data_IF_792280375082
#
_entry.id   IF_792280375082
#
_cell.length_a   1.000
_cell.length_b   1.000
_cell.length_c   1.000
_cell.angle_alpha   90.00
_cell.angle_beta   90.00
_cell.angle_gamma   90.00
#
_symmetry.space_group_name_H-M   'P 1'
#
loop_
_entity.id
_entity.type
_entity.pdbx_description
1 polymer ?
#
# COMPACT_ATOMS: atom_id res chain seq x y z
N UNK A 1 12.55 -62.55 23.48
CA UNK A 1 13.78 -63.29 24.29
C UNK A 1 14.31 -61.83 25.59
N UNK A 2 14.32 -61.89 26.35
CA UNK A 2 15.19 -61.32 27.44
C UNK A 2 15.55 -59.90 27.24
N UNK A 3 14.75 -59.84 29.03
CA UNK A 3 14.87 -59.07 30.14
C UNK A 3 15.94 -58.77 30.50
N UNK A 4 16.91 -57.92 31.40
CA UNK A 4 16.90 -57.70 32.81
C UNK A 4 17.59 -56.37 32.64
N UNK A 5 17.57 -55.30 33.79
CA UNK A 5 17.36 -55.06 34.79
C UNK A 5 19.41 -54.67 34.90
N UNK A 6 19.67 -53.02 36.12
CA UNK A 6 18.59 -52.66 37.21
C UNK A 6 19.80 -51.93 37.59
N UNK A 7 19.54 -50.28 37.81
CA UNK A 7 21.02 -49.81 38.99
C UNK A 7 21.00 -48.49 39.16
N UNK A 8 20.31 -47.21 39.66
CA UNK A 8 20.95 -46.61 41.09
C UNK A 8 21.07 -47.66 42.01
N UNK A 9 22.22 -47.38 43.07
CA UNK A 9 22.19 -45.63 43.47
C UNK A 9 23.36 -44.86 43.92
N UNK A 10 23.15 -43.63 45.46
CA UNK A 10 23.96 -43.23 46.04
C UNK A 10 24.01 -41.72 45.50
N UNK A 11 23.63 -40.51 46.17
CA UNK A 11 24.34 -39.52 47.07
C UNK A 11 24.77 -40.05 48.05
N UNK A 12 26.30 -39.75 48.92
CA UNK A 12 25.77 -37.90 49.47
C UNK A 12 27.33 -37.48 49.37
N UNK A 13 26.89 -35.87 49.71
CA UNK A 13 26.80 -34.92 50.58
C UNK A 13 28.04 -33.77 51.13
N UNK A 14 28.19 -33.28 51.35
CA UNK A 14 29.16 -31.79 51.80
C UNK A 14 30.26 -31.73 51.62
N UNK A 15 30.69 -30.58 51.79
CA UNK A 15 30.66 -29.37 52.14
C UNK A 15 32.42 -28.23 52.06
N UNK A 16 32.17 -27.23 52.34
CA UNK A 16 33.23 -26.17 52.59
C UNK A 16 33.87 -25.63 50.80
N UNK A 17 33.91 -23.97 51.61
CA UNK A 17 34.70 -23.40 51.31
C UNK A 17 35.80 -22.82 52.07
N UNK A 18 36.99 -21.80 52.10
CA UNK A 18 37.27 -21.20 51.02
C UNK A 18 38.80 -21.25 51.11
N UNK A 19 39.48 -20.82 49.92
CA UNK A 19 40.90 -19.79 50.20
C UNK A 19 41.25 -19.62 49.25
N UNK A 20 42.00 -17.66 48.57
CA UNK A 20 42.84 -17.23 48.52
C UNK A 20 43.65 -17.63 47.00
N UNK A 21 43.29 -16.89 46.20
CA UNK A 21 44.33 -16.76 44.86
C UNK A 21 45.96 -16.02 45.16
N UNK A 22 46.74 -16.39 44.18
CA UNK A 22 47.64 -15.27 43.48
C UNK A 22 47.75 -15.71 42.03
N UNK A 23 47.07 -14.53 40.98
CA UNK A 23 47.69 -14.27 39.79
C UNK A 23 49.04 -15.05 39.19
N UNK A 24 48.90 -15.56 38.10
CA UNK A 24 49.67 -15.64 37.06
C UNK A 24 48.92 -15.41 35.99
N UNK A 25 49.35 -14.51 34.64
CA UNK A 25 48.67 -14.52 33.47
C UNK A 25 48.34 -15.80 32.36
N UNK A 26 47.13 -15.46 31.48
CA UNK A 26 47.16 -16.12 30.30
C UNK A 26 45.97 -15.32 29.70
N UNK A 27 46.08 -15.35 28.41
CA UNK A 27 45.82 -13.83 27.70
C UNK A 27 44.48 -14.01 26.99
N UNK A 28 44.38 -12.72 26.70
CA UNK A 28 42.70 -12.39 26.99
C UNK A 28 41.88 -12.52 25.56
N UNK A 29 41.15 -13.44 25.87
CA UNK A 29 40.12 -13.85 24.79
C UNK A 29 39.08 -12.99 24.58
N UNK A 30 39.27 -12.59 23.10
CA UNK A 30 38.11 -11.66 22.43
C UNK A 30 36.72 -12.24 22.66
N UNK A 31 35.83 -11.31 22.83
CA UNK A 31 34.61 -11.66 22.71
C UNK A 31 34.14 -12.36 21.55
N UNK A 32 33.51 -13.59 20.99
CA UNK A 32 32.86 -14.37 20.08
C UNK A 32 32.13 -13.00 19.75
N UNK A 33 31.69 -12.33 18.48
CA UNK A 33 31.15 -11.90 18.01
C UNK A 33 29.66 -12.79 17.66
N UNK A 34 28.77 -12.35 18.37
CA UNK A 34 27.33 -12.55 17.59
C UNK A 34 26.79 -12.23 16.46
N UNK A 35 26.65 -12.61 15.43
CA UNK A 35 26.30 -12.05 14.43
C UNK A 35 24.99 -12.26 14.40
N UNK A 36 24.73 -10.47 14.52
CA UNK A 36 23.37 -10.20 14.52
C UNK A 36 23.11 -10.18 13.11
N UNK A 37 22.75 -11.28 12.13
CA UNK A 37 22.35 -11.09 10.89
C UNK A 37 21.30 -9.76 10.69
N UNK A 38 21.45 -9.46 9.66
CA UNK A 38 21.09 -7.67 9.51
C UNK A 38 19.96 -7.44 8.97
N UNK A 39 18.83 -7.75 10.12
CA UNK A 39 17.66 -7.79 9.33
C UNK A 39 17.04 -6.35 9.13
N UNK A 40 17.47 -4.87 9.33
CA UNK A 40 17.35 -3.68 9.54
C UNK A 40 18.17 -3.51 7.92
N UNK A 41 18.60 -3.78 6.90
CA UNK A 41 18.58 -3.68 5.63
C UNK A 41 17.93 -3.97 4.68
N UNK A 42 16.71 -4.23 4.91
CA UNK A 42 15.81 -4.45 3.77
C UNK A 42 14.46 -3.50 4.37
N UNK A 43 14.84 -2.66 5.30
CA UNK A 43 13.43 -1.65 5.60
C UNK A 43 14.00 -0.14 4.77
N UNK A 44 14.92 0.49 4.78
CA UNK A 44 15.56 1.50 3.49
C UNK A 44 15.91 0.61 2.37
N UNK A 45 14.99 0.55 1.65
CA UNK A 45 15.36 0.33 -0.58
C UNK A 45 15.91 2.18 -0.26
N UNK A 46 17.20 2.45 -0.92
CA UNK A 46 17.33 3.23 -1.50
C UNK A 46 16.13 4.28 -2.81
N UNK A 47 16.42 5.76 -2.15
CA UNK A 47 14.65 6.18 -2.89
C UNK A 47 14.91 5.81 -4.16
N UNK A 48 14.29 4.85 -4.57
CA UNK A 48 13.98 4.63 -6.21
C UNK A 48 13.24 5.90 -6.84
N UNK A 49 13.99 6.36 -7.66
CA UNK A 49 13.41 7.60 -8.29
C UNK A 49 13.31 7.22 -9.41
N UNK A 50 12.09 7.51 -10.15
CA UNK A 50 11.57 6.71 -11.32
C UNK A 50 12.35 7.77 -12.13
N UNK A 51 12.54 7.01 -13.35
CA UNK A 51 13.36 7.98 -14.64
C UNK A 51 12.65 9.07 -15.25
N UNK A 52 13.32 10.02 -15.38
CA UNK A 52 12.77 10.88 -16.23
C UNK A 52 12.38 10.39 -17.34
N UNK A 53 11.13 10.59 -18.65
CA UNK A 53 11.07 10.49 -19.75
C UNK A 53 11.19 11.28 -20.57
N UNK A 54 11.75 12.69 -20.36
CA UNK A 54 12.66 13.55 -21.15
C UNK A 54 13.72 13.06 -21.99
N UNK A 55 13.59 13.11 -23.24
CA UNK A 55 14.66 13.04 -24.59
C UNK A 55 15.68 13.42 -24.15
N UNK A 56 15.90 14.52 -23.45
CA UNK A 56 17.30 15.97 -23.19
C UNK A 56 18.13 15.52 -22.13
N UNK A 57 17.20 14.40 -21.30
CA UNK A 57 18.01 13.65 -20.34
C UNK A 57 18.57 12.52 -20.73
N UNK A 58 18.32 11.84 -21.45
CA UNK A 58 18.75 10.52 -21.83
C UNK A 58 20.40 10.96 -22.71
N UNK A 59 21.16 10.04 -22.05
CA UNK A 59 22.69 9.58 -22.79
C UNK A 59 22.75 9.64 -24.51
N UNK A 60 23.86 10.12 -24.98
CA UNK A 60 23.86 10.17 -26.42
C UNK A 60 23.80 8.33 -27.06
N UNK A 61 24.06 7.71 -26.22
CA UNK A 61 23.93 5.87 -26.55
C UNK A 61 22.33 5.43 -26.67
N UNK A 62 21.46 6.22 -25.61
CA UNK A 62 19.83 5.95 -25.18
C UNK A 62 19.88 6.43 -26.04
N UNK A 63 19.64 7.57 -26.66
CA UNK A 63 19.10 8.52 -27.62
C UNK A 63 19.24 7.90 -28.82
N UNK A 64 20.35 7.33 -29.28
CA UNK A 64 20.51 6.55 -30.39
C UNK A 64 19.57 5.21 -30.24
N UNK A 65 19.62 4.61 -29.27
CA UNK A 65 18.56 3.40 -28.96
C UNK A 65 17.45 3.89 -29.46
N UNK A 66 17.17 4.96 -28.70
CA UNK A 66 15.58 5.33 -29.38
C UNK A 66 15.37 5.29 -30.93
N UNK A 67 16.55 5.91 -31.61
CA UNK A 67 16.46 6.27 -32.83
C UNK A 67 16.26 4.62 -33.36
N UNK A 68 17.12 4.26 -32.89
CA UNK A 68 17.34 2.67 -33.48
C UNK A 68 16.00 2.21 -33.41
N UNK A 69 15.40 2.03 -32.42
CA UNK A 69 14.16 1.04 -32.23
C UNK A 69 12.78 1.66 -33.30
N UNK A 70 12.78 3.33 -32.98
CA UNK A 70 11.83 3.38 -34.08
C UNK A 70 11.86 3.54 -35.59
N UNK A 71 13.47 3.48 -36.01
CA UNK A 71 13.56 3.16 -37.49
C UNK A 71 13.32 1.62 -37.41
N UNK A 72 13.85 0.32 -36.81
CA UNK A 72 13.18 -0.82 -36.65
C UNK A 72 11.60 -1.27 -36.66
N UNK A 73 11.26 -0.23 -35.57
CA UNK A 73 9.65 -0.55 -35.40
C UNK A 73 9.00 0.01 -36.98
N UNK A 74 9.37 1.05 -37.70
CA UNK A 74 8.79 1.48 -38.81
C UNK A 74 8.92 0.53 -39.86
N UNK A 75 10.16 0.11 -40.04
CA UNK A 75 10.69 -0.98 -41.11
C UNK A 75 9.80 -2.12 -41.05
N UNK A 76 9.22 -2.43 -39.47
CA UNK A 76 8.56 -4.22 -39.40
C UNK A 76 7.09 -3.48 -39.65
N UNK A 77 6.26 -1.93 -39.18
CA UNK A 77 5.22 -1.64 -39.51
C UNK A 77 4.56 -1.77 -40.41
N UNK A 78 3.10 -2.13 -41.01
CA UNK A 78 2.47 -1.88 -42.12
C UNK A 78 1.42 -0.28 -42.22
N UNK A 79 2.27 0.37 -43.45
CA UNK A 79 2.16 2.00 -43.19
C UNK A 79 0.19 2.16 -43.19
N UNK A 80 -0.44 0.94 -43.87
CA UNK A 80 -1.54 0.73 -43.13
C UNK A 80 -2.46 0.88 -42.12
N UNK A 81 -1.53 0.71 -41.42
CA UNK A 81 -1.92 0.56 -39.51
C UNK A 81 -0.96 0.78 -38.70
N UNK A 82 -0.69 2.44 -38.60
CA UNK A 82 0.53 2.43 -37.64
C UNK A 82 0.01 2.44 -36.58
N UNK A 83 1.48 1.75 -35.85
CA UNK A 83 1.39 1.08 -34.58
C UNK A 83 1.18 2.35 -33.38
N UNK A 84 0.11 1.83 -32.37
CA UNK A 84 0.11 2.54 -31.58
C UNK A 84 -0.55 1.70 -30.27
N UNK A 85 -0.83 1.99 -29.20
CA UNK A 85 -0.90 1.84 -28.09
C UNK A 85 -1.24 2.73 -26.43
N UNK A 86 -2.50 2.35 -25.88
CA UNK A 86 -3.42 3.23 -25.13
C UNK A 86 -3.53 4.43 -25.66
N UNK A 87 -3.68 4.51 -26.84
CA UNK A 87 -4.36 5.79 -27.20
C UNK A 87 -3.05 6.94 -28.52
N UNK A 88 -1.77 6.23 -27.93
CA UNK A 88 -0.77 7.03 -28.43
C UNK A 88 -0.12 6.21 -29.62
N UNK A 89 -0.01 7.22 -30.50
CA UNK A 89 1.20 6.47 -31.97
C UNK A 89 2.22 6.67 -31.73
N UNK A 90 2.62 5.21 -31.88
CA UNK A 90 4.33 5.03 -31.57
C UNK A 90 5.17 5.59 -32.24
N UNK A 91 4.93 6.00 -33.93
CA UNK A 91 5.80 6.91 -34.92
C UNK A 91 5.75 8.21 -35.12
N UNK A 92 4.54 8.53 -34.58
CA UNK A 92 4.53 9.79 -34.79
C UNK A 92 5.69 11.18 -34.67
N UNK A 93 6.71 10.66 -34.14
CA UNK A 93 8.17 11.49 -33.51
C UNK A 93 7.51 12.58 -32.29
N UNK A 94 6.53 11.77 -31.83
CA UNK A 94 6.00 12.74 -30.53
C UNK A 94 6.50 12.54 -28.90
N UNK A 95 6.78 13.04 -28.24
CA UNK A 95 7.36 13.02 -26.77
C UNK A 95 6.44 11.72 -26.36
N UNK A 96 5.43 11.53 -26.49
CA UNK A 96 4.53 10.71 -26.21
C UNK A 96 4.94 9.42 -26.57
N UNK A 97 5.08 8.88 -27.84
CA UNK A 97 5.29 7.51 -27.89
C UNK A 97 6.66 7.12 -28.11
N UNK A 98 7.57 8.54 -27.64
CA UNK A 98 9.21 8.37 -27.12
C UNK A 98 9.20 7.53 -26.02
N UNK A 99 8.14 8.26 -25.13
CA UNK A 99 7.93 8.06 -23.74
C UNK A 99 8.08 6.23 -23.66
N UNK A 100 6.94 5.77 -24.13
CA UNK A 100 6.46 4.48 -24.56
C UNK A 100 7.67 3.92 -24.72
N UNK A 101 8.12 4.17 -25.86
CA UNK A 101 9.51 3.32 -26.70
C UNK A 101 10.59 3.28 -25.55
N UNK A 102 10.80 4.30 -24.66
CA UNK A 102 11.50 4.31 -23.63
C UNK A 102 11.12 3.35 -22.43
N UNK A 103 9.94 2.70 -22.16
CA UNK A 103 9.69 1.86 -21.04
C UNK A 103 9.88 0.45 -21.49
N UNK A 104 9.52 -0.08 -22.56
CA UNK A 104 10.36 -0.92 -23.45
C UNK A 104 11.91 -1.34 -23.20
N UNK A 105 12.49 -0.18 -23.87
CA UNK A 105 14.02 -0.03 -23.77
C UNK A 105 14.89 -0.57 -22.55
N UNK A 106 13.65 0.26 -21.36
CA UNK A 106 14.29 0.21 -20.02
C UNK A 106 14.34 -1.43 -19.34
N UNK A 107 13.06 -1.84 -19.79
CA UNK A 107 12.95 -3.17 -19.28
C UNK A 107 13.95 -4.07 -19.94
N UNK A 108 14.43 -3.62 -21.11
CA UNK A 108 15.44 -4.80 -22.23
C UNK A 108 16.89 -4.19 -21.79
N UNK A 109 17.00 -3.16 -20.92
CA UNK A 109 18.73 -2.72 -20.78
C UNK A 109 19.00 -2.22 -21.93
N UNK A 110 18.28 -1.36 -22.64
CA UNK A 110 18.37 -0.90 -23.67
C UNK A 110 18.83 -1.45 -25.18
N UNK A 111 18.93 -2.66 -24.84
CA UNK A 111 19.36 -3.45 -26.10
C UNK A 111 17.82 -3.37 -26.93
N UNK A 112 18.40 -3.06 -28.11
CA UNK A 112 17.21 -2.17 -28.96
C UNK A 112 16.72 -3.80 -29.62
N UNK A 113 17.01 -4.87 -30.08
CA UNK A 113 16.72 -5.88 -30.62
C UNK A 113 15.77 -6.59 -29.63
N UNK A 114 16.11 -6.99 -28.36
CA UNK A 114 15.19 -7.53 -27.51
C UNK A 114 13.96 -6.33 -26.89
N UNK A 115 14.08 -5.40 -27.02
CA UNK A 115 12.78 -4.15 -26.74
C UNK A 115 12.15 -4.19 -27.91
N UNK A 116 12.39 -4.27 -29.17
CA UNK A 116 11.65 -4.28 -30.28
C UNK A 116 11.00 -5.74 -30.82
N UNK A 117 11.61 -6.91 -30.31
CA UNK A 117 11.18 -8.09 -30.01
C UNK A 117 10.19 -7.85 -28.92
N UNK A 118 9.93 -7.73 -27.99
CA UNK A 118 9.15 -7.45 -26.63
C UNK A 118 7.94 -6.99 -27.05
N UNK A 119 7.90 -5.73 -27.76
CA UNK A 119 6.55 -4.37 -28.25
C UNK A 119 6.11 -5.22 -28.81
N UNK A 120 6.41 -5.74 -30.27
CA UNK A 120 5.94 -6.35 -31.25
C UNK A 120 5.31 -7.58 -30.92
N UNK A 121 5.71 -8.25 -29.67
CA UNK A 121 4.48 -9.24 -29.32
C UNK A 121 3.68 -8.83 -28.45
N UNK A 122 3.61 -7.59 -27.27
CA UNK A 122 2.83 -6.98 -26.68
C UNK A 122 1.76 -6.50 -27.53
N UNK A 123 2.41 -5.91 -28.64
CA UNK A 123 1.47 -5.45 -29.85
C UNK A 123 0.20 -6.40 -30.22
N UNK A 124 0.87 -7.52 -30.89
CA UNK A 124 0.34 -8.76 -31.04
C UNK A 124 -0.83 -8.98 -30.21
N UNK A 125 -0.42 -9.19 -28.87
CA UNK A 125 -0.92 -9.92 -27.93
C UNK A 125 -2.26 -8.79 -27.32
N UNK A 126 -1.74 -7.27 -27.65
CA UNK A 126 -2.96 -6.28 -27.04
C UNK A 126 -4.68 -6.72 -28.41
N UNK A 127 -3.87 -6.71 -29.04
CA UNK A 127 -4.83 -7.21 -30.34
C UNK A 127 -5.38 -8.37 -30.30
N UNK A 128 -4.90 -9.67 -30.07
CA UNK A 128 -5.97 -10.92 -29.61
C UNK A 128 -6.45 -10.76 -28.51
N UNK A 129 -5.58 -10.82 -27.80
CA UNK A 129 -6.77 -10.57 -25.97
C UNK A 129 -7.92 -9.53 -26.69
N UNK A 130 -8.10 -8.54 -27.14
CA UNK A 130 -8.81 -7.06 -27.23
C UNK A 130 -8.56 -6.21 -26.13
N UNK A 131 -7.27 -5.79 -25.47
CA UNK A 131 -6.92 -5.43 -24.26
C UNK A 131 -7.62 -4.00 -24.37
N UNK A 132 -7.63 -3.23 -25.21
CA UNK A 132 -7.77 -1.61 -25.50
C UNK A 132 -9.43 -1.52 -24.96
N UNK A 133 -10.08 -3.00 -25.33
CA UNK A 133 -11.65 -2.34 -25.19
C UNK A 133 -12.05 -3.37 -23.59
N UNK A 134 -11.25 -3.87 -23.52
CA UNK A 134 -11.53 -5.02 -22.00
C UNK A 134 -12.24 -4.62 -21.01
N UNK A 135 -11.52 -3.07 -20.23
CA UNK A 135 -12.63 -2.22 -19.43
C UNK A 135 -13.86 -1.87 -19.37
N UNK A 136 -14.35 -2.22 -20.48
CA UNK A 136 -15.50 -2.04 -20.64
C UNK A 136 -16.71 -3.12 -20.67
N UNK A 137 -15.79 -4.49 -20.85
CA UNK A 137 -16.51 -5.86 -20.43
C UNK A 137 -17.00 -6.29 -19.46
N UNK A 138 -18.28 -7.00 -19.04
CA UNK A 138 -19.21 -7.53 -17.98
C UNK A 138 -18.64 -9.03 -17.91
N UNK A 139 -17.51 -9.09 -16.74
CA UNK A 139 -16.90 -10.28 -16.76
C UNK A 139 -17.70 -11.16 -15.29
N UNK A 140 -18.59 -10.95 -14.77
CA UNK A 140 -19.17 -11.62 -13.47
C UNK A 140 -18.57 -11.25 -12.31
N UNK A 141 -17.62 -9.95 -11.96
CA UNK A 141 -16.88 -10.65 -11.03
C UNK A 141 -17.28 -9.15 -9.99
N UNK A 142 -18.51 -8.85 -10.26
CA UNK A 142 -18.78 -7.54 -8.65
C UNK A 142 -18.80 -7.88 -7.89
N UNK A 143 -18.93 -8.91 -7.10
CA UNK A 143 -17.98 -9.10 -5.90
C UNK A 143 -16.63 -9.01 -5.42
N UNK A 144 -15.63 -9.28 -6.30
CA UNK A 144 -14.50 -9.29 -6.18
C UNK A 144 -14.00 -7.54 -6.53
N UNK A 145 -14.87 -6.70 -7.06
CA UNK A 145 -14.46 -5.29 -6.96
C UNK A 145 -14.13 -4.77 -5.76
N UNK A 146 -13.65 -3.84 -5.34
CA UNK A 146 -13.32 -3.36 -4.50
C UNK A 146 -12.87 -4.27 -3.18
N UNK A 147 -12.92 -5.55 -3.26
CA UNK A 147 -12.06 -6.51 -2.40
C UNK A 147 -11.10 -6.99 -2.89
N UNK A 148 -11.18 -7.56 -3.93
CA UNK A 148 -9.49 -8.64 -4.49
C UNK A 148 -8.56 -8.08 -5.05
N UNK A 149 -9.24 -6.87 -6.22
CA UNK A 149 -8.21 -6.02 -6.80
C UNK A 149 -8.70 -4.51 -7.55
N UNK A 150 -8.56 -3.69 -7.34
CA UNK A 150 -9.28 -2.26 -7.13
C UNK A 150 -8.35 -1.07 -7.34
N UNK A 151 -8.87 0.07 -8.03
CA UNK A 151 -7.94 1.25 -7.78
C UNK A 151 -8.39 1.98 -6.74
N UNK A 152 -7.78 2.68 -6.07
CA UNK A 152 -8.14 3.36 -5.11
C UNK A 152 -6.97 4.62 -4.67
N UNK A 153 -7.84 5.75 -5.16
CA UNK A 153 -6.88 7.20 -4.77
C UNK A 153 -5.25 6.55 -5.74
N UNK A 154 -5.14 7.54 -5.01
CA UNK A 154 -3.01 8.15 -5.31
C UNK A 154 -2.56 8.46 -4.31
N UNK A 155 -0.92 8.05 -4.40
CA UNK A 155 0.07 8.51 -3.74
C UNK A 155 0.60 9.80 -3.79
N UNK A 156 1.41 10.15 -3.01
CA UNK A 156 1.94 11.77 -2.67
C UNK A 156 2.14 11.84 -3.73
N UNK A 157 2.90 11.19 -4.40
CA UNK A 157 3.46 11.90 -6.34
C UNK A 157 2.40 11.65 -7.09
N UNK A 158 1.36 11.14 -6.92
CA UNK A 158 -0.14 11.57 -7.86
C UNK A 158 -0.28 10.23 -8.79
N UNK A 159 0.60 9.16 -8.42
CA UNK A 159 0.32 7.84 -9.00
C UNK A 159 -1.64 7.29 -8.66
N UNK A 160 -1.90 6.59 -9.26
CA UNK A 160 -2.73 5.79 -9.05
C UNK A 160 -2.52 4.73 -8.43
N UNK A 161 -3.21 4.62 -7.08
CA UNK A 161 -2.79 3.34 -5.91
C UNK A 161 -3.63 2.06 -5.97
N UNK A 162 -2.87 0.84 -6.78
CA UNK A 162 -3.84 -0.41 -7.29
C UNK A 162 -3.65 -1.56 -5.91
N UNK A 163 -4.55 -1.80 -5.27
CA UNK A 163 -5.16 -2.89 -4.00
C UNK A 163 -4.94 -4.05 -4.56
N UNK A 164 -4.72 -5.28 -4.32
CA UNK A 164 -4.45 -6.35 -4.41
C UNK A 164 -4.81 -7.19 -3.20
N UNK A 165 -5.56 -7.58 -2.86
CA UNK A 165 -5.68 -8.84 -1.84
C UNK A 165 -6.86 -10.25 -1.76
N UNK A 166 -5.38 -11.44 -2.01
CA UNK A 166 -5.64 -12.17 -2.07
C UNK A 166 -6.42 -13.31 -1.28
N UNK A 167 -6.75 -12.41 0.22
CA UNK A 167 -6.80 -13.42 1.03
C UNK A 167 -8.25 -14.24 1.12
N UNK A 168 -9.40 -13.40 -0.10
CA UNK A 168 -10.92 -13.97 0.05
C UNK A 168 -10.86 -15.51 -0.73
N UNK A 169 -9.64 -15.91 -1.41
CA UNK A 169 -9.17 -17.09 -1.69
C UNK A 169 -9.12 -18.33 -1.06
N UNK A 170 -8.91 -17.78 0.72
CA UNK A 170 -8.44 -19.02 1.79
C UNK A 170 -10.10 -19.74 1.74
N UNK A 171 -10.81 -19.05 1.34
CA UNK A 171 -12.74 -20.22 1.10
C UNK A 171 -12.90 -20.81 0.24
N UNK A 172 -12.78 -21.58 0.22
CA UNK A 172 -12.76 -23.49 -0.57
C UNK A 172 -13.88 -22.89 -1.66
N UNK A 173 -15.38 -22.87 -1.25
CA UNK A 173 -15.91 -22.23 -2.23
C UNK A 173 -15.71 -21.01 -2.88
N UNK A 174 -15.23 -19.92 -2.73
CA UNK A 174 -14.59 -18.78 -3.25
C UNK A 174 -13.53 -19.41 -4.47
N UNK A 175 -12.51 -20.01 -3.78
CA UNK A 175 -11.76 -20.75 -4.69
C UNK A 175 -12.10 -21.12 -5.84
N UNK A 176 -13.03 -22.14 -5.53
CA UNK A 176 -13.45 -23.52 -6.59
C UNK A 176 -14.33 -22.41 -7.74
N UNK A 177 -15.32 -21.42 -7.21
CA UNK A 177 -15.88 -20.92 -7.97
C UNK A 177 -15.09 -20.00 -9.25
N UNK A 178 -13.51 -19.43 -8.80
CA UNK A 178 -12.97 -18.26 -9.82
C UNK A 178 -11.97 -18.90 -10.07
N UNK A 179 -10.98 -20.54 -9.74
CA UNK A 179 -10.38 -21.17 -10.44
C UNK A 179 -10.23 -22.90 -10.05
N UNK A 180 -11.38 -23.07 -10.23
CA UNK A 180 -12.11 -24.53 -10.09
C UNK A 180 -11.77 -25.30 -11.28
N UNK A 181 -11.36 -24.33 -12.20
CA UNK A 181 -11.61 -24.82 -13.90
C UNK A 181 -10.54 -24.25 -14.91
N UNK A 182 -9.78 -24.59 -15.60
CA UNK A 182 -9.42 -23.53 -16.68
C UNK A 182 -9.86 -22.01 -17.60
N UNK A 183 -11.45 -22.81 -17.23
CA UNK A 183 -12.49 -21.20 -18.49
C UNK A 183 -12.50 -20.00 -17.40
N UNK A 184 -12.61 -20.40 -15.92
CA UNK A 184 -12.97 -20.08 -14.55
C UNK A 184 -11.80 -19.28 -14.36
N UNK A 185 -10.26 -19.51 -14.60
CA UNK A 185 -9.01 -19.30 -14.44
C UNK A 185 -8.89 -18.33 -15.36
N UNK A 186 -9.23 -18.53 -16.78
CA UNK A 186 -8.95 -17.29 -18.06
C UNK A 186 -9.92 -16.17 -17.75
N UNK A 187 -11.00 -16.69 -17.08
CA UNK A 187 -12.01 -15.16 -16.97
C UNK A 187 -11.30 -14.75 -16.07
N UNK A 188 -11.27 -15.09 -14.74
CA UNK A 188 -10.70 -13.88 -13.63
C UNK A 188 -8.82 -13.18 -14.47
N UNK A 189 -8.35 -14.20 -15.50
CA UNK A 189 -6.45 -13.83 -15.59
C UNK A 189 -7.51 -12.44 -16.72
N UNK A 190 -8.57 -12.80 -17.07
CA UNK A 190 -9.31 -11.83 -18.17
C UNK A 190 -9.84 -10.54 -17.41
N UNK A 191 -10.27 -10.66 -16.10
CA UNK A 191 -10.73 -9.84 -15.12
C UNK A 191 -9.93 -8.71 -14.21
N UNK A 192 -8.15 -9.47 -14.28
CA UNK A 192 -6.97 -9.09 -13.60
C UNK A 192 -6.57 -7.88 -14.48
N UNK A 193 -6.64 -8.31 -15.84
CA UNK A 193 -6.19 -7.49 -17.02
C UNK A 193 -7.06 -6.07 -16.87
N UNK A 194 -8.33 -6.46 -17.02
CA UNK A 194 -9.52 -5.26 -16.68
C UNK A 194 -9.24 -4.15 -15.90
N UNK A 195 -8.89 -4.81 -14.30
CA UNK A 195 -8.47 -3.72 -13.11
C UNK A 195 -7.28 -3.56 -13.83
N UNK A 196 -6.07 -3.95 -14.30
CA UNK A 196 -4.93 -2.98 -14.43
C UNK A 196 -5.24 -2.08 -15.12
N UNK A 197 -6.22 -2.49 -16.32
CA UNK A 197 -6.47 -1.50 -17.90
C UNK A 197 -7.17 -0.11 -16.84
N UNK A 198 -8.03 -0.39 -16.04
CA UNK A 198 -8.47 0.68 -15.40
C UNK A 198 -7.56 2.07 -14.87
N UNK A 199 -6.63 1.12 -13.96
CA UNK A 199 -5.40 1.76 -13.50
C UNK A 199 -4.76 2.55 -14.66
N UNK A 200 -4.38 2.28 -15.68
CA UNK A 200 -3.34 2.50 -16.72
C UNK A 200 -3.87 3.67 -17.23
N UNK A 201 -5.74 3.27 -17.70
CA UNK A 201 -6.41 4.78 -18.34
C UNK A 201 -6.79 5.95 -17.42
N UNK A 202 -5.91 5.90 -16.42
CA UNK A 202 -5.31 7.01 -15.28
C UNK A 202 -4.22 7.43 -15.26
N UNK A 203 -3.74 7.13 -16.18
CA UNK A 203 -1.95 7.46 -16.59
C UNK A 203 -1.81 8.70 -17.47
N UNK A 204 -1.29 9.46 -17.74
CA UNK A 204 -0.90 10.69 -19.23
C UNK A 204 0.07 9.84 -20.13
N UNK A 205 0.91 9.22 -20.22
CA UNK A 205 1.57 9.25 -20.96
C UNK A 205 2.65 9.77 -21.48
N UNK A 206 3.04 11.07 -20.84
CA UNK A 206 3.78 12.28 -21.38
C UNK A 206 5.09 12.33 -20.47
N UNK A 207 6.07 12.98 -20.92
CA UNK A 207 7.46 13.20 -20.03
C UNK A 207 6.59 14.07 -19.24
N UNK A 208 6.99 14.21 -17.50
CA UNK A 208 6.76 14.90 -16.43
C UNK A 208 5.51 14.41 -15.80
N UNK A 209 4.85 13.71 -16.71
CA UNK A 209 3.30 13.10 -16.20
C UNK A 209 3.92 11.85 -15.24
N UNK A 210 2.77 11.48 -14.64
CA UNK A 210 2.13 10.11 -13.96
C UNK A 210 2.11 9.16 -14.97
N UNK A 211 3.52 8.31 -14.90
CA UNK A 211 3.32 7.07 -15.91
C UNK A 211 3.50 6.02 -15.41
N UNK A 212 3.22 5.87 -14.17
CA UNK A 212 3.30 4.21 -13.51
C UNK A 212 1.88 4.46 -12.45
N UNK A 213 1.99 2.95 -12.09
CA UNK A 213 1.11 2.65 -11.27
C UNK A 213 2.07 2.08 -9.34
N UNK A 214 1.25 2.57 -8.50
CA UNK A 214 1.96 2.01 -6.77
C UNK A 214 0.89 0.76 -7.10
N UNK A 215 1.41 -0.34 -6.96
CA UNK A 215 0.91 -1.67 -6.33
C UNK A 215 0.94 -1.75 -4.91
N UNK A 216 -0.32 -2.02 -4.12
CA UNK A 216 -0.54 -2.31 -2.34
C UNK A 216 -0.89 -3.95 -2.96
N UNK A 217 -0.37 -4.47 -2.30
CA UNK A 217 -0.54 -6.62 -2.16
C UNK A 217 -0.31 -6.65 -0.83
N UNK A 218 -1.85 -7.12 -0.23
CA UNK A 218 -2.11 -7.68 0.55
C UNK A 218 -1.55 -9.12 1.04
N UNK A 219 -1.15 -9.57 1.61
CA UNK A 219 -0.31 -10.80 2.32
C UNK A 219 -1.41 -11.86 3.07
N UNK A 220 -2.18 -11.06 3.65
CA UNK A 220 -2.69 -11.66 4.89
C UNK A 220 -3.63 -12.44 4.05
N UNK A 221 -3.27 -13.74 4.81
CA UNK A 221 -4.10 -14.84 4.91
C UNK A 221 -4.31 -15.73 3.17
N UNK A 222 -3.63 -14.89 2.17
CA UNK A 222 -3.18 -15.22 0.94
C UNK A 222 -3.01 -16.56 1.30
N UNK A 223 -3.77 -17.98 0.09
CA UNK A 223 -2.99 -19.35 0.42
C UNK A 223 -2.05 -19.13 -0.52
N UNK A 224 -0.99 -20.87 -0.16
CA UNK A 224 0.21 -20.72 -0.36
C UNK A 224 -0.01 -21.53 -2.46
N UNK A 225 -0.57 -22.33 -2.04
CA UNK A 225 -0.52 -23.30 -3.26
C UNK A 225 -1.08 -23.60 -4.40
N UNK A 226 -2.22 -22.88 -4.03
CA UNK A 226 -3.54 -22.71 -4.79
C UNK A 226 -3.51 -21.37 -5.88
N UNK A 227 -2.81 -20.35 -4.84
CA UNK A 227 -2.61 -19.21 -5.77
C UNK A 227 -1.75 -19.34 -6.54
N UNK A 228 -0.56 -19.89 -6.40
CA UNK A 228 0.09 -20.24 -7.17
C UNK A 228 0.31 -20.31 -8.65
N UNK A 229 -0.47 -21.07 -9.57
CA UNK A 229 -0.54 -20.89 -10.88
C UNK A 229 -0.66 -19.89 -11.38
N UNK A 230 -2.07 -19.41 -11.00
CA UNK A 230 -2.86 -17.70 -11.45
C UNK A 230 -1.71 -16.81 -11.45
N UNK A 231 -0.88 -16.87 -10.20
CA UNK A 231 0.36 -15.50 -9.77
C UNK A 231 0.76 -15.46 -10.82
N UNK A 232 1.44 -17.19 -10.98
CA UNK A 232 2.78 -16.90 -11.98
C UNK A 232 2.38 -16.41 -13.74
N UNK A 233 0.84 -16.78 -13.79
CA UNK A 233 0.47 -16.53 -14.90
C UNK A 233 0.05 -14.86 -14.77
N UNK A 234 0.01 -14.28 -13.98
CA UNK A 234 -0.73 -13.22 -13.60
C UNK A 234 1.23 -12.30 -13.63
N UNK A 235 1.53 -12.54 -13.24
CA UNK A 235 3.23 -12.20 -13.38
C UNK A 235 3.99 -11.94 -14.83
N UNK A 236 3.66 -13.24 -15.71
CA UNK A 236 3.85 -13.53 -17.02
C UNK A 236 3.35 -12.33 -17.99
N UNK A 237 2.13 -12.72 -17.67
CA UNK A 237 1.16 -11.49 -18.18
C UNK A 237 1.90 -10.09 -18.05
N UNK A 238 2.02 -9.63 -16.98
CA UNK A 238 2.21 -8.21 -16.71
C UNK A 238 3.83 -8.21 -17.22
N UNK A 239 4.53 -8.88 -16.96
CA UNK A 239 6.20 -8.80 -17.41
C UNK A 239 6.47 -8.51 -18.69
N UNK A 240 5.33 -9.72 -19.67
CA UNK A 240 5.91 -9.26 -21.36
C UNK A 240 4.96 -7.92 -21.65
N UNK A 241 4.09 -7.79 -21.07
CA UNK A 241 3.28 -6.81 -21.91
C UNK A 241 3.03 -5.47 -21.15
N UNK A 242 3.43 -5.14 -19.86
CA UNK A 242 3.22 -3.87 -19.07
C UNK A 242 4.89 -3.54 -18.93
N UNK A 243 5.38 -3.25 -19.38
CA UNK A 243 7.31 -2.95 -19.17
C UNK A 243 7.00 -1.60 -18.26
N UNK A 244 7.93 -1.52 -17.15
CA UNK A 244 7.76 -0.35 -16.84
C UNK A 244 6.83 0.09 -16.14
N UNK A 245 5.91 -0.01 -15.85
CA UNK A 245 4.27 0.38 -15.28
C UNK A 245 4.01 0.51 -13.89
N UNK A 246 5.09 0.08 -12.88
CA UNK A 246 4.44 -0.05 -11.64
C UNK A 246 6.12 0.97 -11.19
N UNK A 247 5.59 1.61 -10.12
CA UNK A 247 6.84 2.79 -9.70
C UNK A 247 6.83 2.84 -8.10
N UNK A 248 6.58 1.49 -7.34
CA UNK A 248 6.71 0.83 -6.11
C UNK A 248 5.41 -0.28 -5.90
N UNK A 249 6.48 -1.15 -5.65
CA UNK A 249 5.34 -2.87 -5.23
C UNK A 249 5.47 -2.90 -3.54
N UNK A 250 4.43 -2.74 -2.64
CA UNK A 250 4.44 -2.54 -1.56
C UNK A 250 3.44 -3.35 -1.23
N UNK A 251 4.28 -4.39 0.02
CA UNK A 251 3.61 -5.54 0.30
C UNK A 251 3.30 -5.82 1.57
N UNK A 252 1.52 -5.56 1.88
CA UNK A 252 1.23 -5.58 3.45
C UNK A 252 1.18 -6.99 3.96
N UNK A 253 0.72 -6.38 5.24
CA UNK A 253 0.59 -7.80 5.96
C UNK A 253 1.62 -9.23 5.25
N UNK A 254 2.65 -8.94 5.22
CA UNK A 254 3.79 -10.22 5.25
C UNK A 254 3.66 -10.91 6.22
N UNK A 255 3.57 -11.99 6.07
CA UNK A 255 4.01 -13.23 7.05
C UNK A 255 5.54 -13.54 7.18
N UNK A 256 5.68 -13.94 8.72
CA UNK A 256 7.39 -13.71 8.86
C UNK A 256 8.03 -14.82 7.80
N UNK A 257 7.35 -16.07 7.67
CA UNK A 257 8.11 -16.78 6.68
C UNK A 257 8.59 -16.21 5.17
N UNK A 258 7.90 -15.12 4.87
CA UNK A 258 7.94 -14.92 3.15
C UNK A 258 9.35 -13.79 3.00
N UNK A 259 9.87 -13.21 4.00
CA UNK A 259 11.20 -13.48 4.03
C UNK A 259 12.32 -14.46 4.14
N UNK A 260 11.47 -15.65 4.05
CA UNK A 260 12.45 -16.70 3.41
C UNK A 260 12.12 -16.91 2.27
N UNK A 261 11.52 -16.93 1.51
CA UNK A 261 10.35 -17.31 0.01
C UNK A 261 11.63 -15.82 -0.75
N UNK A 262 11.05 -14.50 -0.10
CA UNK A 262 11.99 -13.74 -1.00
C UNK A 262 13.55 -13.56 -0.72
N UNK A 263 13.90 -14.79 -0.09
CA UNK A 263 15.59 -14.79 -0.01
C UNK A 263 16.17 -15.31 -1.07
N UNK A 264 14.97 -16.29 -1.68
CA UNK A 264 15.25 -17.71 -2.23
C UNK A 264 15.35 -17.21 -3.80
N UNK A 265 14.04 -16.13 -4.14
CA UNK A 265 13.61 -16.42 -5.67
C UNK A 265 14.31 -13.92 -5.85
N UNK A 266 15.02 -13.83 -4.71
CA UNK A 266 15.77 -12.43 -5.54
C UNK A 266 16.56 -12.46 -5.80
N UNK A 267 17.76 -13.72 -5.72
CA UNK A 267 18.76 -13.58 -7.12
C UNK A 267 18.37 -13.54 -8.28
N UNK A 268 17.24 -13.86 -8.58
CA UNK A 268 16.78 -13.87 -10.34
C UNK A 268 15.85 -12.40 -10.71
N UNK A 269 16.00 -11.30 -9.44
CA UNK A 269 15.21 -10.41 -9.64
C UNK A 269 16.44 -9.41 -9.77
N UNK A 270 15.96 -8.53 -11.10
CA UNK A 270 16.97 -7.41 -11.12
C UNK A 270 17.03 -6.46 -10.09
N UNK A 271 17.90 -5.60 -9.95
CA UNK A 271 18.19 -4.62 -8.90
C UNK A 271 17.21 -3.09 -8.98
N UNK A 272 16.56 -3.18 -10.55
CA UNK A 272 15.74 -2.12 -10.73
C UNK A 272 14.35 -3.06 -9.99
N UNK A 273 13.75 -3.93 -10.34
CA UNK A 273 12.48 -4.88 -9.78
C UNK A 273 12.86 -5.08 -8.12
N UNK A 274 13.91 -5.24 -7.46
CA UNK A 274 14.11 -4.78 -6.33
C UNK A 274 14.26 -3.34 -5.25
N UNK A 275 14.53 -2.70 -5.77
CA UNK A 275 14.73 -1.40 -5.66
C UNK A 275 13.30 -0.66 -5.13
N UNK A 276 11.79 -0.90 -6.54
CA UNK A 276 10.66 -0.90 -6.37
C UNK A 276 9.93 -1.38 -5.20
N UNK A 277 10.48 -2.29 -4.51
CA UNK A 277 9.95 -3.70 -3.04
C UNK A 277 10.05 -2.58 -2.16
N UNK A 278 9.08 -2.97 -1.47
CA UNK A 278 8.84 -2.40 0.05
C UNK A 278 7.68 -3.53 0.61
N UNK A 279 8.44 -3.95 1.72
CA UNK A 279 8.06 -5.32 2.66
C UNK A 279 7.63 -4.49 3.68
N UNK A 280 6.12 -4.61 4.48
CA UNK A 280 5.60 -4.29 5.51
C UNK A 280 5.47 -5.71 5.84
N UNK A 281 5.58 -5.72 7.41
CA UNK A 281 5.65 -7.49 8.46
C UNK A 281 4.38 -6.32 8.42
N UNK A 282 3.31 -7.56 8.98
CA UNK A 282 2.18 -7.89 9.72
C UNK A 282 1.97 -6.78 10.84
N UNK A 283 0.70 -6.07 10.76
CA UNK A 283 0.74 -5.16 11.99
C UNK A 283 1.68 -3.40 11.84
N UNK A 284 2.30 -3.55 10.58
CA UNK A 284 2.64 -2.11 10.21
C UNK A 284 2.59 -1.59 8.77
N UNK A 285 1.29 -2.49 8.29
CA UNK A 285 0.91 -1.48 7.10
C UNK A 285 0.39 -0.01 7.04
N UNK A 286 -0.43 0.61 8.16
CA UNK A 286 -0.34 1.78 7.69
C UNK A 286 0.89 2.67 8.12
N UNK A 287 2.11 2.31 9.09
CA UNK A 287 3.61 3.00 9.18
C UNK A 287 3.77 2.89 7.74
N UNK A 288 3.98 1.98 6.73
CA UNK A 288 4.12 1.72 6.02
C UNK A 288 4.15 2.36 4.60
N UNK A 289 2.64 2.04 5.10
CA UNK A 289 2.15 3.17 4.03
C UNK A 289 1.87 4.88 4.07
N UNK A 290 2.14 5.47 5.09
CA UNK A 290 2.13 6.94 5.16
C UNK A 290 3.02 7.08 5.04
N UNK A 291 4.32 6.37 4.58
CA UNK A 291 5.38 7.35 3.62
C UNK A 291 5.23 7.07 2.33
N UNK A 292 3.94 7.20 1.91
CA UNK A 292 3.78 6.81 0.45
C UNK A 292 2.76 7.45 0.08
N UNK A 293 1.68 7.32 0.97
CA UNK A 293 0.40 7.99 0.51
C UNK A 293 -0.62 8.44 1.34
N UNK A 294 -1.10 9.45 1.49
CA UNK A 294 -1.83 10.33 2.55
C UNK A 294 -2.58 9.22 3.42
N UNK A 295 -3.23 9.65 4.20
CA UNK A 295 -4.19 8.50 5.13
C UNK A 295 -5.39 8.65 5.06
N UNK A 296 -5.34 10.20 4.63
CA UNK A 296 -7.28 10.09 3.74
C UNK A 296 -7.36 9.46 2.14
N UNK A 297 -6.32 8.92 1.79
CA UNK A 297 -6.06 8.49 0.71
C UNK A 297 -6.07 6.84 0.16
N UNK A 298 -5.65 6.56 1.93
CA UNK A 298 -5.42 4.72 2.28
C UNK A 298 -6.77 4.43 2.88
N UNK A 299 -7.32 3.17 2.36
CA UNK A 299 -8.66 2.46 2.86
C UNK A 299 -8.59 2.42 5.02
N UNK A 300 -9.55 2.36 4.80
CA UNK A 300 -9.52 2.59 6.40
C UNK A 300 -9.36 0.84 6.85
N UNK A 301 -9.63 -0.13 6.08
CA UNK A 301 -9.18 -1.39 6.53
C UNK A 301 -7.59 -1.24 6.18
N UNK A 302 -6.70 -0.41 5.52
CA UNK A 302 -5.19 -0.90 6.26
C UNK A 302 -4.85 0.59 6.74
N UNK A 303 -5.30 0.68 8.23
CA UNK A 303 -5.16 2.14 8.86
C UNK A 303 -4.89 3.07 8.03
N UNK A 304 -6.03 3.29 6.82
CA UNK A 304 -5.88 4.89 6.87
C UNK A 304 -7.74 5.86 7.44
N UNK A 305 -7.39 7.08 6.18
CA UNK A 305 -9.07 7.26 6.90
C UNK A 305 -10.07 7.54 5.65
N UNK A 306 -9.79 6.98 4.49
CA UNK A 306 -10.51 6.52 3.02
C UNK A 306 -11.70 5.89 3.47
N UNK A 307 -13.01 5.99 3.31
CA UNK A 307 -13.98 5.58 3.32
C UNK A 307 -14.79 5.27 1.79
N UNK A 308 -15.23 4.27 1.68
CA UNK A 308 -16.15 4.05 0.20
C UNK A 308 -17.06 5.06 -0.13
N UNK A 309 -17.94 5.49 1.21
CA UNK A 309 -18.55 6.87 1.12
C UNK A 309 -17.96 7.99 1.23
N UNK A 310 -16.96 8.09 0.88
CA UNK A 310 -16.37 9.38 1.33
C UNK A 310 -16.20 10.32 -0.42
N UNK A 311 -16.02 8.86 -1.45
CA UNK A 311 -15.93 9.49 -3.01
C UNK A 311 -17.46 9.88 -3.61
N UNK A 312 -18.55 10.15 -2.47
CA UNK A 312 -19.52 11.13 -2.79
C UNK A 312 -19.92 12.47 -2.94
N UNK A 313 -18.94 12.58 -2.05
CA UNK A 313 -18.90 14.10 -1.15
C UNK A 313 -18.26 15.03 -1.83
N UNK A 314 -17.21 14.31 -2.79
CA UNK A 314 -15.97 15.64 -3.50
C UNK A 314 -14.91 14.95 -2.94
N UNK A 315 -13.87 15.66 -3.28
CA UNK A 315 -12.57 15.30 -2.63
C UNK A 315 -12.13 15.46 -1.25
N UNK A 316 -11.29 14.37 -0.63
CA UNK A 316 -10.90 13.69 0.53
C UNK A 316 -10.61 14.90 1.02
N UNK A 317 -10.97 15.16 2.20
CA UNK A 317 -10.35 16.11 3.17
C UNK A 317 -9.19 16.17 3.94
N UNK A 318 -7.89 16.99 3.65
CA UNK A 318 -6.20 16.46 4.35
C UNK A 318 -6.81 16.16 5.68
N UNK A 319 -5.83 15.19 5.82
CA UNK A 319 -5.71 14.56 7.10
C UNK A 319 -4.16 15.32 7.78
N UNK A 320 -4.20 15.48 9.19
CA UNK A 320 -2.93 15.63 10.06
C UNK A 320 -2.50 14.41 10.31
N UNK A 321 -1.17 14.33 10.49
CA UNK A 321 -0.35 13.00 10.66
C UNK A 321 0.47 13.53 12.27
N UNK A 322 0.26 12.66 13.15
CA UNK A 322 1.44 12.46 13.83
C UNK A 322 1.76 11.08 14.45
N UNK A 323 2.75 11.15 15.49
CA UNK A 323 2.70 10.03 16.40
C UNK A 323 2.64 9.69 17.77
N UNK A 324 2.32 8.45 18.01
CA UNK A 324 2.26 8.28 19.54
C UNK A 324 3.78 7.07 20.03
N UNK A 325 4.88 8.17 20.72
CA UNK A 325 5.70 6.87 21.38
C UNK A 325 5.06 6.31 22.88
N UNK A 326 5.62 5.03 22.81
CA UNK A 326 5.50 3.96 23.59
C UNK A 326 5.59 5.19 25.17
N UNK A 327 4.77 4.39 25.73
CA UNK A 327 4.25 5.31 27.08
C UNK A 327 3.89 6.68 27.18
N UNK A 328 3.49 6.96 26.40
CA UNK A 328 3.07 8.66 25.70
C UNK A 328 1.13 8.74 25.59
N UNK A 329 0.54 9.44 26.38
CA UNK A 329 -0.39 10.21 25.57
C UNK A 329 -0.42 11.34 25.18
N UNK A 330 -1.11 11.44 23.63
CA UNK A 330 -1.39 12.50 22.92
C UNK A 330 -2.72 12.89 22.92
N UNK A 331 -3.05 14.31 23.00
CA UNK A 331 -4.16 15.15 23.47
C UNK A 331 -4.42 16.33 22.13
N UNK A 332 -4.82 15.75 21.01
CA UNK A 332 -5.56 16.53 19.88
C UNK A 332 -6.68 17.62 20.50
N UNK A 333 -6.28 18.46 20.59
CA UNK A 333 -7.21 19.90 20.86
C UNK A 333 -8.16 20.87 19.61
N UNK A 334 -8.98 20.67 19.79
CA UNK A 334 -9.92 21.40 18.81
C UNK A 334 -10.82 22.91 19.53
N UNK A 335 -10.24 23.75 19.49
CA UNK A 335 -10.83 24.97 19.65
C UNK A 335 -11.66 25.59 19.33
N UNK A 336 -12.15 26.77 19.48
CA UNK A 336 -13.30 27.55 19.24
C UNK A 336 -14.42 27.12 18.73
N UNK A 337 -14.90 25.87 19.50
CA UNK A 337 -16.29 25.91 19.27
C UNK A 337 -17.05 26.49 19.60
N UNK A 338 -18.07 26.94 19.02
CA UNK A 338 -18.87 27.74 19.25
C UNK A 338 -20.57 26.96 20.08
N UNK A 339 -21.36 27.53 20.43
CA UNK A 339 -23.13 27.22 20.69
C UNK A 339 -23.75 26.53 19.65
N UNK A 340 -23.80 25.13 19.40
CA UNK A 340 -24.84 25.16 17.82
C UNK A 340 -24.02 24.19 17.05
N UNK A 341 -22.67 24.46 17.49
CA UNK A 341 -21.71 24.04 16.04
C UNK A 341 -21.59 22.30 16.40
N UNK A 342 -21.28 21.97 15.13
CA UNK A 342 -21.03 19.92 14.94
C UNK A 342 -19.81 20.02 14.49
N UNK A 343 -19.17 19.41 15.50
CA UNK A 343 -18.48 18.56 15.30
C UNK A 343 -18.02 17.36 14.54
N UNK A 344 -17.66 16.74 13.55
CA UNK A 344 -17.46 15.92 12.76
C UNK A 344 -15.75 15.12 13.09
N UNK A 345 -15.36 14.44 13.43
CA UNK A 345 -13.92 13.69 13.57
C UNK A 345 -13.02 12.32 13.35
N UNK A 346 -12.02 12.47 12.01
CA UNK A 346 -12.18 10.58 11.77
C UNK A 346 -10.57 10.73 12.84
N UNK A 347 -10.14 9.51 13.20
CA UNK A 347 -9.01 9.23 14.04
C UNK A 347 -8.92 7.99 13.77
N UNK A 348 -7.95 7.54 13.11
CA UNK A 348 -7.09 6.48 13.06
C UNK A 348 -5.69 6.56 13.39
N UNK A 349 -5.16 5.09 14.39
CA UNK A 349 -3.28 5.11 14.49
C UNK A 349 -3.11 4.14 13.84
N UNK A 350 -1.94 3.59 13.88
CA UNK A 350 -1.34 1.97 13.02
C UNK A 350 -1.17 0.86 14.23
N UNK A 351 -2.26 -0.30 14.00
CA UNK A 351 -2.02 -1.04 15.07
C UNK A 351 -2.75 -1.36 15.96
N UNK A 352 -3.64 -0.69 16.17
CA UNK A 352 -4.46 -0.19 17.67
C UNK A 352 -4.51 -1.42 18.97
N UNK A 353 -3.21 -1.35 19.65
CA UNK A 353 -3.24 -1.40 21.33
C UNK A 353 -2.89 -0.43 22.08
N UNK A 354 -4.19 0.31 22.27
CA UNK A 354 -4.13 1.31 22.77
C UNK A 354 -5.59 2.15 23.54
N UNK A 355 -5.12 3.16 24.29
CA UNK A 355 -6.75 3.70 24.77
C UNK A 355 -7.28 5.41 23.79
N UNK A 356 -8.55 5.07 23.68
CA UNK A 356 -8.80 6.37 23.34
C UNK A 356 -10.35 6.92 23.34
N UNK A 357 -10.14 8.50 23.95
CA UNK A 357 -11.84 8.82 24.13
C UNK A 357 -11.55 10.37 23.69
N UNK A 358 -12.79 10.70 23.63
CA UNK A 358 -13.47 11.90 23.40
C UNK A 358 -14.00 12.84 24.39
N UNK A 359 -13.67 13.95 24.61
CA UNK A 359 -13.83 14.90 26.26
C UNK A 359 -14.48 16.23 25.34
N UNK A 360 -16.11 17.04 25.50
CA UNK A 360 -15.90 17.96 25.46
C UNK A 360 -15.93 18.94 26.78
N UNK A 361 -14.60 20.16 26.86
CA UNK A 361 -14.74 21.16 27.98
C UNK A 361 -15.26 22.34 27.32
N UNK A 362 -16.90 22.64 27.57
CA UNK A 362 -16.82 24.19 27.90
C UNK A 362 -16.50 24.89 28.53
N UNK A 363 -16.60 25.99 28.06
CA UNK A 363 -15.82 27.10 28.71
C UNK A 363 -16.11 28.11 30.26
N UNK A 364 -17.76 27.84 29.89
CA UNK A 364 -18.25 28.76 31.21
C UNK A 364 -17.82 28.30 32.50
N UNK A 365 -17.41 29.15 33.41
CA UNK A 365 -16.75 28.38 34.81
C UNK A 365 -18.29 27.60 35.18
N UNK A 366 -17.69 26.60 35.92
CA UNK A 366 -18.91 25.97 36.43
C UNK A 366 -19.02 24.40 35.60
N UNK A 367 -19.04 24.37 34.59
CA UNK A 367 -19.22 23.09 33.38
C UNK A 367 -18.62 22.16 33.50
N UNK A 368 -18.88 20.93 33.56
CA UNK A 368 -18.28 19.80 33.97
C UNK A 368 -17.85 19.32 32.21
N UNK A 369 -16.80 18.89 32.71
CA UNK A 369 -16.42 17.78 31.34
C UNK A 369 -16.94 16.82 30.66
N UNK A 370 -18.01 16.52 29.86
CA UNK A 370 -18.57 15.83 28.78
C UNK A 370 -17.89 14.63 28.36
N UNK A 371 -18.31 13.28 28.56
CA UNK A 371 -17.66 12.23 28.30
C UNK A 371 -18.51 12.31 26.45
N UNK A 372 -17.84 12.21 25.47
CA UNK A 372 -18.40 12.58 24.55
C UNK A 372 -18.02 10.82 23.93
N UNK A 373 -17.12 10.54 23.90
CA UNK A 373 -16.43 9.21 23.76
C UNK A 373 -15.99 8.31 24.77
N UNK A 374 -16.29 7.41 25.33
CA UNK A 374 -16.25 6.97 26.81
C UNK A 374 -15.12 6.40 26.65
N UNK A 375 -13.34 6.15 27.49
CA UNK A 375 -12.34 5.96 27.63
C UNK A 375 -12.25 4.11 27.37
N UNK A 376 -11.90 3.81 26.19
CA UNK A 376 -11.74 2.35 26.17
C UNK A 376 -10.44 2.24 25.13
N UNK A 377 -10.36 0.81 25.19
CA UNK A 377 -9.19 0.44 24.48
C UNK A 377 -9.67 0.03 22.75
N UNK A 378 -8.92 -0.15 22.02
CA UNK A 378 -8.98 -0.24 20.59
C UNK A 378 -8.50 -1.52 20.18
N UNK A 379 -8.48 -2.00 19.65
CA UNK A 379 -7.99 -3.38 18.87
C UNK A 379 -7.42 -3.01 17.86
N UNK A 380 -6.77 -3.70 17.14
CA UNK A 380 -5.60 -3.84 16.00
C UNK A 380 -6.46 -3.89 14.84
N UNK A 381 -7.86 -4.63 14.89
CA UNK A 381 -8.62 -4.74 13.63
C UNK A 381 -9.86 -3.87 13.70
N UNK A 382 -9.95 -3.03 14.83
CA UNK A 382 -10.93 -1.27 14.81
C UNK A 382 -10.44 -0.67 13.25
N UNK A 383 -11.47 -0.58 12.37
CA UNK A 383 -11.39 0.51 11.75
C UNK A 383 -11.18 2.15 12.55
N UNK A 384 -10.70 3.15 11.66
CA UNK A 384 -10.86 4.29 11.59
C UNK A 384 -12.15 5.01 12.92
N UNK A 385 -11.93 5.31 13.68
CA UNK A 385 -12.87 5.95 14.57
C UNK A 385 -13.44 7.35 13.18
N UNK A 386 -14.60 7.19 13.49
CA UNK A 386 -15.89 8.19 12.87
C UNK A 386 -17.02 8.62 14.16
N UNK A 387 -16.91 10.01 14.61
CA UNK A 387 -18.03 10.54 15.55
C UNK A 387 -18.15 11.84 14.98
N UNK A 388 -19.49 12.17 15.74
CA UNK A 388 -19.63 13.40 15.45
C UNK A 388 -20.72 14.25 17.07
N UNK A 389 -20.29 15.53 17.61
CA UNK A 389 -20.64 15.68 18.32
C UNK A 389 -21.33 17.32 18.40
N UNK A 390 -22.66 17.97 18.53
CA UNK A 390 -23.26 19.17 18.58
C UNK A 390 -23.23 19.96 19.98
N UNK A 391 -22.35 20.48 20.01
CA UNK A 391 -22.57 21.52 21.06
C UNK A 391 -23.71 22.21 21.72
N UNK A 392 -24.38 22.67 23.08
CA UNK A 392 -24.87 23.50 23.41
C UNK A 392 -24.06 24.80 23.67
N UNK A 393 -23.25 24.92 24.13
CA UNK A 393 -22.00 25.85 24.84
C UNK A 393 -21.24 25.76 23.63
N UNK A 394 -20.23 27.41 24.14
CA UNK A 394 -18.84 27.45 23.27
C UNK A 394 -17.89 26.56 24.56
N UNK A 395 -16.88 25.73 23.98
CA UNK A 395 -15.98 25.32 24.17
C UNK A 395 -14.62 24.63 23.58
N UNK A 396 -14.06 23.52 23.39
CA UNK A 396 -13.17 22.54 23.08
C UNK A 396 -13.36 21.49 23.01
N UNK A 397 -13.12 20.72 21.83
CA UNK A 397 -13.02 19.17 22.29
C UNK A 397 -11.73 18.45 22.30
N UNK A 398 -11.82 17.60 22.92
CA UNK A 398 -10.18 16.83 23.49
C UNK A 398 -10.08 15.65 22.79
N UNK A 399 -9.40 14.98 21.93
CA UNK A 399 -9.53 13.27 21.29
C UNK A 399 -7.94 13.36 22.36
N UNK A 400 -8.48 11.91 23.02
CA UNK A 400 -7.53 11.68 23.70
C UNK A 400 -6.43 9.71 22.89
N UNK A 401 -5.36 9.71 22.85
CA UNK A 401 -5.14 8.83 22.58
C UNK A 401 -3.43 8.23 23.14
N UNK A 402 -3.60 7.22 24.18
CA UNK A 402 -2.99 6.78 25.21
C UNK A 402 -2.36 5.26 24.90
N UNK A 403 -1.13 5.85 24.85
CA UNK A 403 -0.03 4.13 24.60
C UNK A 403 0.76 3.80 25.93
N UNK A 404 0.07 4.28 26.92
CA UNK A 404 0.89 4.07 27.84
C UNK A 404 0.98 2.81 27.96
N UNK A 405 0.15 1.91 27.58
CA UNK A 405 0.39 0.49 27.97
C UNK A 405 1.58 -0.24 26.66
N UNK A 406 1.74 0.51 25.93
CA UNK A 406 2.80 0.09 24.56
C UNK A 406 4.16 0.58 24.76
N UNK A 407 5.09 -0.13 24.56
CA UNK A 407 6.46 0.09 24.06
C UNK A 407 6.71 0.29 22.93
N UNK A 408 5.83 0.60 21.71
CA UNK A 408 6.17 0.78 20.45
C UNK A 408 5.17 2.07 20.50
N UNK A 409 6.25 2.55 19.50
CA UNK A 409 6.03 3.81 18.64
C UNK A 409 4.83 3.51 17.59
N UNK A 410 3.46 4.24 17.48
CA UNK A 410 2.29 4.09 16.40
C UNK A 410 2.34 5.56 15.97
N UNK A 411 2.12 5.26 14.45
CA UNK A 411 2.00 6.50 13.54
C UNK A 411 0.45 6.48 13.48
N UNK A 412 -0.27 8.13 13.49
CA UNK A 412 -1.54 8.28 13.35
C UNK A 412 -1.75 9.31 12.75
N UNK A 413 -3.06 9.26 12.05
CA UNK A 413 -3.69 10.42 11.29
C UNK A 413 -5.36 11.16 12.09
N UNK A 414 -5.51 12.25 12.04
CA UNK A 414 -6.46 12.85 12.19
C UNK A 414 -7.60 13.89 11.38
N UNK A 415 -8.80 13.80 10.98
CA UNK A 415 -9.31 14.97 10.26
C UNK A 415 -10.56 15.68 11.56
N UNK A 416 -10.99 16.46 11.12
CA UNK A 416 -12.20 17.22 11.56
C UNK A 416 -12.74 18.41 10.84
N UNK A 417 -14.24 18.90 11.15
CA UNK A 417 -14.97 19.65 10.49
C UNK A 417 -15.90 19.82 11.47
N UNK A 418 -15.60 21.56 12.14
CA UNK A 418 -16.54 22.39 12.26
C UNK A 418 -17.93 23.12 11.42
N UNK A 419 -18.99 22.59 11.50
CA UNK A 419 -20.14 23.31 10.79
C UNK A 419 -20.92 23.87 11.93
N UNK A 420 -20.67 25.54 11.45
CA UNK A 420 -21.88 26.20 12.49
C UNK A 420 -23.57 25.70 12.24
N UNK A 421 -24.62 25.76 12.94
CA UNK A 421 -26.19 25.56 12.53
C UNK A 421 -26.39 27.50 11.60
N UNK A 422 -26.43 27.01 11.15
CA UNK A 422 -27.21 28.56 9.62
C UNK A 422 -28.34 28.17 10.80
N UNK A 423 -28.57 29.07 11.48
CA UNK A 423 -30.24 29.61 11.52
C UNK A 423 -30.21 30.82 10.77
N UNK A 424 -30.91 30.51 9.54
CA UNK A 424 -31.31 31.26 8.56
C UNK A 424 -32.45 31.71 8.78
N UNK A 425 -33.36 32.36 9.90
CA UNK A 425 -34.29 32.20 10.24
C UNK A 425 -35.33 32.50 8.68
N UNK A 426 -36.09 31.49 8.54
CA UNK A 426 -37.53 31.84 7.77
C UNK A 426 -38.18 33.12 7.43
N UNK A 427 -37.62 34.13 7.28
CA UNK A 427 -38.20 35.03 7.21
C UNK A 427 -40.06 35.57 6.80
N UNK A 428 -40.88 35.44 7.39
CA UNK A 428 -41.93 35.79 7.56
C UNK A 428 -42.74 35.74 5.92
N UNK A 429 -43.02 34.75 5.39
CA UNK A 429 -43.87 35.43 4.06
C UNK A 429 -44.92 36.22 4.71
N UNK A 430 -44.96 37.65 4.55
CA UNK A 430 -45.73 38.93 5.06
C UNK A 430 -46.93 38.60 3.73
N UNK A 431 -47.62 38.01 4.27
CA UNK A 431 -49.14 38.05 3.76
C UNK A 431 -49.40 39.67 3.44
N UNK A 432 -49.09 40.01 2.52
CA UNK A 432 -49.53 41.43 2.02
C UNK A 432 -51.06 41.30 1.47
N UNK A 433 -52.26 41.91 2.26
CA UNK A 433 -53.32 42.13 1.43
C UNK A 433 -53.60 42.84 0.82
N UNK A 434 -53.83 42.54 -0.85
CA UNK A 434 -55.06 42.73 -1.76
C UNK A 434 -55.19 42.44 -3.00
#
# INVERSE_FOLDING_TARGET
>A
MQKLHLGHPHSPSMDTTPSSTPFRDLPEASPKASKKTTLTSFMTAPSFKEDTYFVSHLKPSERKSLQDLRDKLLASSDSSNPPSMWGVPLLDGGDRGDMLLLKFLRARDFRVHDALNMLLKCLAWRTEFGADNVVEEELGFKELEGVVAYTHSYDREGHPVCYNAYGVFKDKEMYERVFGDDEKLKRFLRWRIQVLERGVKMLHFKPGGVNSLIQVTDLKDMPKRELRVASNQILSLFQDNYPEMVARKIFINVPWYFSVLYSMFSPFLTQRTKSKFVISKEGNAADTLYKFIRPENIPVRYGGLSRPSDLENGPPKPASEFTVKGGEKVNIQIEGIESGASITWDIVVGGWDLEYSAEFVPNAQGSYTLAVDKARKIEATEEAIHNSFTSKEAGKMILSVDNSASRKKKVAAYRYFVRKCNNTPSSELQLSPK
#
